data_IF_983832629713
#
_entry.id   IF_983832629713
#
_cell.length_a   1.000
_cell.length_b   1.000
_cell.length_c   1.000
_cell.angle_alpha   90.00
_cell.angle_beta   90.00
_cell.angle_gamma   90.00
#
_symmetry.space_group_name_H-M   'P 1'
#
loop_
_entity.id
_entity.type
_entity.pdbx_description
1 polymer ?
#
# COMPACT_ATOMS: atom_id res chain seq x y z
N UNK A 1 -7.76 10.81 -9.76
CA UNK A 1 -8.60 9.48 -8.96
C UNK A 1 -9.70 8.56 -9.62
N UNK A 2 -9.55 8.59 -11.12
CA UNK A 2 -9.85 7.88 -11.59
C UNK A 2 -9.68 6.02 -11.00
N UNK A 3 -10.27 5.36 -10.72
CA UNK A 3 -9.91 3.96 -10.47
C UNK A 3 -10.69 2.77 -11.06
N UNK A 4 -10.01 1.73 -11.45
CA UNK A 4 -10.88 0.47 -11.98
C UNK A 4 -10.21 -0.65 -10.61
N UNK A 5 -11.71 -1.40 -10.24
CA UNK A 5 -10.54 -2.83 -9.92
C UNK A 5 -10.95 -3.72 -10.98
N UNK A 6 -9.99 -4.41 -10.43
CA UNK A 6 -9.52 -5.64 -11.61
C UNK A 6 -9.47 -6.78 -11.49
N UNK A 7 -10.17 -7.94 -11.73
CA UNK A 7 -9.92 -9.15 -11.93
C UNK A 7 -9.31 -10.01 -13.16
N UNK A 8 -8.15 -10.20 -13.15
CA UNK A 8 -7.50 -11.37 -14.33
C UNK A 8 -7.64 -12.96 -14.05
N UNK A 9 -8.24 -13.06 -14.71
CA UNK A 9 -8.15 -14.76 -14.89
C UNK A 9 -7.50 -14.95 -16.19
N UNK A 10 -6.73 -15.70 -16.40
CA UNK A 10 -5.64 -15.77 -17.81
C UNK A 10 -4.95 -17.61 -17.80
N UNK A 11 -5.54 -18.07 -18.72
CA UNK A 11 -4.84 -19.74 -18.85
C UNK A 11 -3.40 -20.08 -18.84
N UNK A 12 -2.54 -19.22 -18.37
CA UNK A 12 -1.01 -19.01 -18.96
C UNK A 12 -0.56 -20.09 -18.04
N UNK A 13 0.65 -20.66 -18.45
CA UNK A 13 1.49 -21.71 -17.96
C UNK A 13 3.27 -21.27 -17.75
N UNK A 14 3.65 -21.85 -17.06
CA UNK A 14 5.02 -21.38 -16.79
C UNK A 14 5.99 -21.65 -18.00
N UNK A 15 5.68 -22.70 -18.99
CA UNK A 15 6.55 -22.85 -20.42
C UNK A 15 5.28 -22.33 -20.89
N UNK A 16 5.49 -22.40 -22.61
CA UNK A 16 4.61 -22.72 -23.33
C UNK A 16 5.27 -23.84 -24.35
N UNK A 17 4.55 -25.04 -23.45
CA UNK A 17 4.51 -26.49 -23.64
C UNK A 17 3.43 -27.75 -23.54
N UNK A 18 3.16 -28.88 -24.29
CA UNK A 18 2.26 -29.26 -23.70
C UNK A 18 2.56 -30.38 -22.69
N UNK A 19 1.94 -30.02 -21.28
CA UNK A 19 1.97 -30.41 -19.99
C UNK A 19 2.34 -29.59 -19.31
N UNK A 20 2.89 -27.90 -19.02
CA UNK A 20 3.40 -27.46 -18.64
C UNK A 20 2.18 -27.13 -17.07
N UNK A 21 2.12 -26.98 -16.48
CA UNK A 21 1.61 -26.58 -15.35
C UNK A 21 0.99 -25.11 -15.53
N UNK A 22 -0.24 -24.98 -15.21
CA UNK A 22 -0.82 -23.40 -14.97
C UNK A 22 0.02 -22.16 -14.34
N UNK A 23 0.28 -21.05 -14.60
CA UNK A 23 0.82 -20.59 -13.44
C UNK A 23 0.10 -20.24 -11.92
N UNK A 24 1.31 -19.84 -10.79
CA UNK A 24 0.26 -20.40 -9.58
C UNK A 24 -1.17 -19.22 -9.50
N UNK A 25 -0.36 -17.91 -9.80
CA UNK A 25 -1.57 -16.53 -10.02
C UNK A 25 -1.86 -16.51 -11.09
N UNK A 26 -2.18 -17.46 -11.63
CA UNK A 26 -3.82 -17.87 -13.10
C UNK A 26 -4.93 -17.01 -12.32
N UNK A 27 -5.67 -16.57 -11.71
CA UNK A 27 -6.38 -15.05 -11.02
C UNK A 27 -5.68 -14.34 -10.77
N UNK A 28 -5.77 -13.10 -10.65
CA UNK A 28 -5.09 -12.05 -9.77
C UNK A 28 -6.49 -11.18 -9.40
N UNK A 29 -6.87 -10.66 -8.57
CA UNK A 29 -7.36 -9.13 -8.21
C UNK A 29 -6.58 -8.02 -7.84
N UNK A 30 -7.21 -6.92 -8.14
CA UNK A 30 -5.86 -5.78 -7.81
C UNK A 30 -6.50 -4.51 -8.14
N UNK A 31 -6.33 -3.02 -7.35
CA UNK A 31 -6.54 -1.88 -7.43
C UNK A 31 -6.19 -1.24 -8.22
N UNK A 32 -6.37 -0.39 -9.60
CA UNK A 32 -5.69 -0.20 -10.52
C UNK A 32 -6.26 1.23 -10.75
N UNK A 33 -5.76 1.44 -11.89
CA UNK A 33 -6.29 2.79 -12.86
C UNK A 33 -6.77 2.47 -14.43
N UNK A 34 -7.74 3.65 -15.24
CA UNK A 34 -7.90 2.58 -16.33
C UNK A 34 -6.52 2.72 -17.40
N UNK A 35 -6.34 1.82 -18.32
CA UNK A 35 -5.48 1.39 -19.37
C UNK A 35 -4.17 0.83 -18.73
N UNK A 36 -3.77 1.05 -17.21
CA UNK A 36 -2.95 0.22 -16.73
C UNK A 36 -3.08 -1.08 -16.31
N UNK A 37 -1.93 -2.21 -16.95
CA UNK A 37 -2.19 -3.65 -16.85
C UNK A 37 -1.87 -3.95 -15.26
N UNK A 38 -0.94 -3.40 -14.66
CA UNK A 38 -0.38 -3.74 -13.00
C UNK A 38 -1.54 -2.50 -12.27
N UNK A 39 -1.84 -2.95 -11.12
CA UNK A 39 -1.89 -1.70 -9.78
C UNK A 39 -0.71 -0.66 -10.14
N UNK A 40 -0.91 0.20 -9.42
CA UNK A 40 -0.34 1.34 -9.36
C UNK A 40 -0.08 1.58 -7.90
N UNK A 41 -0.95 0.90 -7.12
CA UNK A 41 -0.93 1.06 -5.54
C UNK A 41 -0.33 1.31 -4.70
N UNK A 42 0.15 0.13 -4.28
CA UNK A 42 0.32 -1.36 -5.13
C UNK A 42 -0.80 -2.32 -4.00
N UNK A 43 -1.89 -2.77 -4.67
CA UNK A 43 -2.42 -3.69 -4.06
C UNK A 43 -2.55 -5.25 -4.82
N UNK A 44 -2.40 -6.60 -4.56
CA UNK A 44 -3.07 -7.57 -5.16
C UNK A 44 -3.42 -8.55 -4.35
N UNK A 45 -4.12 -9.62 -4.70
CA UNK A 45 -4.66 -10.78 -4.30
C UNK A 45 -4.35 -11.54 -5.22
N UNK A 46 -3.53 -12.91 -5.24
CA UNK A 46 -3.43 -13.77 -6.15
C UNK A 46 -4.30 -15.64 -5.89
N UNK A 47 -4.33 -16.51 -7.31
CA UNK A 47 -5.04 -17.23 -6.98
C UNK A 47 -4.03 -18.64 -6.19
N UNK A 48 -2.87 -17.99 -5.87
CA UNK A 48 -1.68 -18.38 -5.30
C UNK A 48 -2.18 -18.41 -3.74
N UNK A 49 -2.78 -17.90 -3.14
CA UNK A 49 -3.16 -17.02 -1.89
C UNK A 49 -1.79 -16.22 -1.29
N UNK A 50 -1.91 -15.29 -2.22
CA UNK A 50 -0.27 -14.66 -1.57
C UNK A 50 -1.27 -13.22 -1.80
N UNK A 51 -1.38 -12.55 -0.81
CA UNK A 51 -1.58 -10.97 -0.71
C UNK A 51 -0.29 -9.85 -0.83
N UNK A 52 -0.29 -9.00 -2.07
CA UNK A 52 0.56 -8.44 -1.89
C UNK A 52 0.83 -6.87 -2.26
N UNK A 53 1.79 -6.67 -1.61
CA UNK A 53 1.11 -4.75 -1.13
C UNK A 53 2.49 -4.06 -0.78
N UNK A 54 2.62 -2.48 -0.92
CA UNK A 54 3.83 -2.25 -0.72
C UNK A 54 3.67 -0.57 -0.40
N UNK A 55 4.65 0.18 0.38
CA UNK A 55 4.48 1.65 0.39
C UNK A 55 6.16 2.23 0.05
N UNK A 56 5.73 3.21 -0.64
CA UNK A 56 7.79 3.61 -1.71
C UNK A 56 8.36 4.25 -0.50
N UNK A 57 9.38 3.51 -0.92
CA UNK A 57 10.69 4.16 -0.04
C UNK A 57 11.52 5.40 -1.13
N UNK A 58 11.45 6.40 -0.26
CA UNK A 58 12.37 7.64 -0.79
C UNK A 58 13.66 7.21 -0.93
N UNK A 59 14.38 7.58 -2.28
CA UNK A 59 15.84 7.54 -2.39
C UNK A 59 16.72 8.95 -2.39
N UNK A 60 17.57 9.10 -1.15
CA UNK A 60 18.02 10.44 -0.66
C UNK A 60 19.75 10.48 -1.65
N UNK A 61 19.81 9.23 -1.17
CA UNK A 61 21.49 9.06 -1.71
C UNK A 61 21.38 9.41 -3.45
N UNK A 62 21.65 10.25 -3.96
CA UNK A 62 21.98 10.61 -5.04
C UNK A 62 23.14 10.15 -6.16
N UNK A 63 23.68 9.08 -5.33
CA UNK A 63 25.27 8.25 -6.25
C UNK A 63 24.27 7.13 -6.81
N UNK A 64 23.50 6.69 -5.98
CA UNK A 64 22.71 5.56 -6.49
C UNK A 64 21.93 6.19 -7.83
N UNK A 65 21.67 7.25 -8.49
CA UNK A 65 20.64 6.86 -9.46
C UNK A 65 21.87 6.89 -10.56
N UNK A 66 23.32 7.14 -10.51
CA UNK A 66 24.21 6.02 -11.48
C UNK A 66 24.05 4.97 -11.73
N UNK A 67 23.44 4.03 -11.12
CA UNK A 67 23.18 2.74 -11.25
C UNK A 67 22.05 2.64 -12.49
N UNK A 68 21.23 3.57 -12.41
CA UNK A 68 19.94 3.81 -13.32
C UNK A 68 20.29 4.27 -14.40
N UNK A 69 20.88 5.41 -14.22
CA UNK A 69 20.85 6.25 -15.52
C UNK A 69 22.29 6.31 -16.11
N UNK A 70 23.43 5.23 -15.97
CA UNK A 70 24.57 4.18 -16.61
C UNK A 70 23.47 2.76 -17.46
N UNK A 71 22.75 2.74 -17.24
CA UNK A 71 21.96 1.45 -18.17
C UNK A 71 22.33 0.12 -17.82
N UNK A 72 21.72 -0.56 -16.13
CA UNK A 72 21.34 -1.57 -16.77
C UNK A 72 21.24 -2.00 -17.84
N UNK A 73 21.86 -2.24 -18.74
CA UNK A 73 21.10 -3.15 -20.10
C UNK A 73 20.23 -4.39 -19.82
N UNK A 74 19.86 -4.72 -18.58
CA UNK A 74 18.92 -5.88 -18.71
C UNK A 74 18.81 -5.48 -17.53
N UNK A 75 18.04 -4.18 -17.18
CA UNK A 75 17.16 -4.09 -16.08
C UNK A 75 15.53 -3.78 -16.76
N UNK A 76 14.58 -4.26 -15.79
CA UNK A 76 13.31 -4.28 -15.90
C UNK A 76 12.65 -3.79 -14.73
N UNK A 77 11.47 -2.41 -15.58
CA UNK A 77 10.74 -1.71 -14.31
C UNK A 77 10.11 -2.46 -13.76
N UNK A 78 9.84 -2.05 -12.30
CA UNK A 78 9.48 -2.44 -11.05
C UNK A 78 7.74 -3.18 -11.50
N UNK A 79 7.13 -2.42 -12.00
CA UNK A 79 5.84 -2.94 -12.50
C UNK A 79 5.58 -4.08 -13.13
N UNK A 80 6.75 -4.22 -14.16
CA UNK A 80 6.50 -5.88 -14.81
C UNK A 80 6.99 -6.90 -14.22
N UNK A 81 8.20 -6.55 -12.87
CA UNK A 81 8.84 -7.16 -12.06
C UNK A 81 7.96 -7.84 -10.86
N UNK A 82 6.99 -6.61 -10.53
CA UNK A 82 6.28 -7.00 -9.24
C UNK A 82 4.57 -8.08 -10.22
N UNK A 83 4.13 -7.70 -11.27
CA UNK A 83 3.79 -8.41 -12.42
C UNK A 83 3.81 -10.03 -12.52
N UNK A 84 5.28 -9.78 -12.16
CA UNK A 84 5.59 -11.36 -13.12
C UNK A 84 5.56 -12.10 -11.87
N UNK A 85 6.43 -11.83 -10.85
CA UNK A 85 6.41 -12.11 -9.34
C UNK A 85 4.94 -12.82 -8.91
N UNK A 86 4.12 -11.35 -8.91
CA UNK A 86 2.93 -11.93 -8.73
C UNK A 86 1.90 -13.05 -9.08
N UNK A 87 2.26 -13.35 -10.80
CA UNK A 87 1.68 -14.34 -11.29
C UNK A 87 2.75 -15.57 -11.43
N UNK A 88 3.64 -16.22 -10.89
CA UNK A 88 4.67 -16.72 -10.93
C UNK A 88 4.79 -17.37 -9.93
N UNK A 89 4.60 -16.51 -8.66
CA UNK A 89 5.47 -17.12 -6.97
C UNK A 89 3.78 -17.99 -6.64
N UNK A 90 4.17 -19.18 -5.86
CA UNK A 90 3.70 -19.97 -5.09
C UNK A 90 3.84 -19.80 -3.08
N UNK A 91 4.86 -18.95 -2.65
CA UNK A 91 5.31 -18.56 -1.67
C UNK A 91 5.77 -16.88 -1.47
N UNK A 92 6.40 -16.55 -0.33
CA UNK A 92 6.56 -15.31 -0.13
C UNK A 92 8.15 -14.75 -0.93
N UNK A 93 8.89 -16.37 -0.35
CA UNK A 93 10.15 -16.65 -0.90
C UNK A 93 10.65 -16.52 -2.38
N UNK A 94 9.68 -17.22 -3.31
CA UNK A 94 9.61 -17.14 -4.60
C UNK A 94 9.01 -15.77 -5.25
N UNK A 95 8.20 -15.28 -4.40
CA UNK A 95 7.61 -13.94 -5.46
C UNK A 95 9.16 -12.82 -4.78
N UNK A 96 9.58 -12.68 -3.67
CA UNK A 96 11.23 -12.18 -3.56
C UNK A 96 11.99 -12.45 -4.83
N UNK A 97 12.31 -13.66 -4.68
CA UNK A 97 13.43 -14.23 -5.92
C UNK A 97 13.22 -14.12 -7.06
N UNK A 98 11.35 -13.72 -7.95
CA UNK A 98 11.23 -13.29 -9.40
C UNK A 98 11.48 -11.69 -9.32
N UNK A 99 11.36 -10.98 -7.86
CA UNK A 99 10.84 -10.37 -8.11
C UNK A 99 12.44 -8.69 -8.08
N UNK A 100 13.64 -9.97 -7.11
CA UNK A 100 14.98 -8.86 -7.14
C UNK A 100 15.59 -9.44 -8.87
N UNK A 101 15.04 -10.13 -9.73
CA UNK A 101 15.48 -10.39 -10.66
C UNK A 101 15.37 -9.15 -11.66
N UNK A 102 16.91 -8.88 -12.77
CA UNK A 102 16.70 -7.48 -13.32
C UNK A 102 15.86 -6.38 -12.53
N UNK A 103 16.68 -5.95 -11.35
CA UNK A 103 16.21 -4.81 -10.82
C UNK A 103 16.57 -3.49 -11.20
N UNK A 104 15.29 -3.17 -11.33
CA UNK A 104 15.80 -1.36 -12.27
C UNK A 104 16.09 -0.21 -11.14
N UNK A 105 16.04 -0.71 -10.38
CA UNK A 105 16.46 0.54 -8.87
C UNK A 105 15.11 1.94 -9.17
N UNK A 106 14.15 1.44 -9.69
CA UNK A 106 13.22 2.79 -9.86
C UNK A 106 11.99 2.10 -8.87
N UNK A 107 10.81 2.96 -8.72
CA UNK A 107 10.00 2.78 -8.17
C UNK A 107 9.96 1.94 -6.74
N UNK A 108 11.25 2.51 -6.16
CA UNK A 108 11.77 1.56 -4.90
C UNK A 108 10.59 1.44 -3.55
N UNK A 109 10.58 0.39 -3.40
CA UNK A 109 9.48 -0.10 -2.11
C UNK A 109 9.69 -0.82 -1.40
N UNK A 110 9.33 -0.62 0.24
CA UNK A 110 9.25 -1.71 0.88
C UNK A 110 7.74 -2.83 0.34
N UNK A 111 7.68 -3.88 -0.25
CA UNK A 111 6.86 -5.06 -0.33
C UNK A 111 6.51 -5.90 0.86
N UNK A 112 5.22 -6.02 0.94
CA UNK A 112 4.74 -6.94 2.03
C UNK A 112 4.17 -8.11 0.89
N UNK A 113 4.46 -9.37 1.44
CA UNK A 113 4.05 -10.54 0.81
C UNK A 113 3.70 -11.34 1.74
N UNK A 114 2.43 -11.28 1.92
CA UNK A 114 1.74 -12.18 3.09
C UNK A 114 1.03 -13.48 2.49
N UNK A 115 1.63 -14.87 2.77
CA UNK A 115 1.64 -15.93 2.48
C UNK A 115 -0.02 -16.27 3.47
N UNK A 116 -1.06 -16.59 2.92
CA UNK A 116 -2.26 -16.94 4.03
C UNK A 116 -1.93 -18.49 4.00
N UNK A 117 -1.28 -19.30 3.04
CA UNK A 117 -1.40 -21.04 3.14
C UNK A 117 -0.27 -20.75 4.79
N UNK A 118 0.35 -19.96 5.09
CA UNK A 118 1.51 -20.20 6.02
C UNK A 118 1.20 -19.60 7.48
N UNK A 119 -0.01 -19.11 7.64
CA UNK A 119 -0.80 -18.62 8.48
C UNK A 119 -1.27 -19.07 9.38
N UNK A 120 -0.98 -19.19 10.71
CA UNK A 120 -0.50 -18.62 11.44
C UNK A 120 0.99 -18.92 11.95
N UNK A 121 1.62 -20.10 11.38
CA UNK A 121 2.92 -20.27 11.32
C UNK A 121 4.18 -19.37 11.92
N UNK A 122 5.17 -19.85 12.78
CA UNK A 122 5.92 -18.69 13.13
C UNK A 122 7.51 -18.53 12.07
N UNK A 123 7.03 -18.49 10.72
CA UNK A 123 7.82 -18.22 9.65
C UNK A 123 6.97 -18.60 8.38
N UNK A 124 7.62 -17.40 7.51
CA UNK A 124 7.06 -17.41 6.11
C UNK A 124 5.55 -16.79 5.97
N UNK A 125 4.68 -16.78 6.57
CA UNK A 125 3.59 -16.23 6.80
C UNK A 125 3.91 -14.44 6.29
N UNK A 126 4.50 -13.94 6.96
CA UNK A 126 4.52 -12.42 5.99
C UNK A 126 6.21 -12.40 5.96
N UNK A 127 6.63 -11.61 4.78
CA UNK A 127 8.16 -11.60 4.32
C UNK A 127 8.15 -10.19 3.75
N UNK A 128 8.82 -9.11 3.85
CA UNK A 128 9.22 -8.01 3.13
C UNK A 128 10.37 -8.32 2.44
N UNK A 129 10.18 -7.04 1.15
CA UNK A 129 11.74 -6.93 -0.04
C UNK A 129 11.49 -5.34 0.25
N UNK A 130 12.65 -5.15 0.02
CA UNK A 130 13.09 -3.26 0.05
C UNK A 130 13.85 -3.42 -0.83
N UNK A 131 14.02 -2.41 -1.88
CA UNK A 131 14.54 -2.22 -2.95
C UNK A 131 15.08 -0.99 -2.78
N UNK A 132 16.56 -0.56 -3.74
CA UNK A 132 16.76 0.59 -4.41
C UNK A 132 17.97 0.24 -5.54
N UNK A 133 18.18 1.54 -6.08
CA UNK A 133 19.48 1.30 -7.54
C UNK A 133 20.10 -0.02 -6.76
N UNK A 134 20.34 -1.06 -7.66
CA UNK A 134 21.41 -1.93 -7.43
C UNK A 134 21.44 -3.34 -6.26
N UNK A 135 20.37 -3.17 -5.32
CA UNK A 135 19.83 -3.84 -4.64
C UNK A 135 18.54 -4.24 -4.08
N UNK A 136 18.07 -5.77 -3.59
CA UNK A 136 17.06 -5.53 -2.99
C UNK A 136 17.51 -6.56 -1.78
N UNK A 137 16.85 -6.10 -0.85
CA UNK A 137 17.33 -7.13 0.76
C UNK A 137 15.80 -7.22 1.06
N UNK A 138 15.43 -7.91 1.86
CA UNK A 138 14.64 -9.20 2.30
C UNK A 138 14.34 -9.48 3.79
N UNK A 139 13.74 -9.93 4.68
CA UNK A 139 13.26 -10.45 6.24
C UNK A 139 12.14 -11.18 6.10
N UNK A 140 12.07 -12.38 7.06
CA UNK A 140 10.94 -12.82 7.36
C UNK A 140 10.44 -11.83 8.58
N UNK A 141 9.65 -11.43 8.41
CA UNK A 141 8.70 -10.44 9.21
C UNK A 141 7.48 -11.16 10.16
N UNK A 142 7.36 -12.61 9.73
CA UNK A 142 6.83 -12.99 10.78
C UNK A 142 6.50 -13.72 12.45
N UNK A 143 7.52 -13.67 12.52
CA UNK A 143 7.68 -13.31 14.83
C UNK A 143 7.21 -11.89 14.94
N UNK A 144 7.74 -10.88 14.23
CA UNK A 144 7.47 -9.52 14.67
C UNK A 144 5.71 -9.29 14.66
N UNK A 145 5.43 -9.36 13.35
CA UNK A 145 3.85 -9.33 13.22
C UNK A 145 2.99 -10.76 14.49
N UNK A 146 3.67 -11.41 14.76
CA UNK A 146 2.76 -11.87 15.87
C UNK A 146 2.93 -11.82 17.72
N UNK A 147 4.35 -11.18 17.72
CA UNK A 147 4.78 -10.54 19.17
C UNK A 147 3.91 -9.22 19.06
N UNK A 148 3.96 -8.73 18.01
CA UNK A 148 3.55 -6.87 17.85
C UNK A 148 2.03 -7.35 17.67
N UNK A 149 1.38 -7.89 17.22
CA UNK A 149 -0.24 -8.39 16.52
C UNK A 149 -0.05 -7.33 15.25
N UNK A 150 0.38 -6.61 14.74
CA UNK A 150 0.34 -5.98 13.84
C UNK A 150 1.63 -5.79 12.79
N UNK A 151 1.68 -5.16 11.66
CA UNK A 151 2.73 -5.21 11.20
C UNK A 151 2.08 -3.93 9.76
N UNK A 152 2.97 -2.71 9.98
CA UNK A 152 2.21 -1.20 9.08
C UNK A 152 4.01 -1.16 8.60
N UNK A 153 3.79 -0.16 7.54
CA UNK A 153 4.58 0.22 6.23
C UNK A 153 4.14 1.76 5.80
N UNK A 154 5.08 2.90 6.00
CA UNK A 154 4.67 4.06 5.81
C UNK A 154 5.97 4.59 4.97
N UNK A 155 6.35 4.36 4.29
CA UNK A 155 7.18 5.02 3.53
C UNK A 155 8.66 5.43 4.03
N UNK A 156 8.89 4.61 4.91
CA UNK A 156 10.60 4.73 5.43
C UNK A 156 10.81 3.00 5.46
N UNK A 157 12.09 2.41 4.85
CA UNK A 157 13.11 1.32 4.80
C UNK A 157 13.30 1.06 6.40
N UNK A 158 12.71 -0.78 6.24
CA UNK A 158 12.74 -1.06 7.88
C UNK A 158 14.47 -1.56 7.93
N UNK A 159 14.58 -2.46 6.64
CA UNK A 159 15.63 -2.87 6.79
C UNK A 159 17.38 -1.79 7.04
N UNK A 160 17.81 -2.40 7.89
CA UNK A 160 18.96 -0.90 8.13
C UNK A 160 19.69 -0.69 7.36
N UNK A 161 20.51 -1.49 6.17
CA UNK A 161 21.09 -1.62 5.38
C UNK A 161 20.69 -0.51 4.32
N UNK A 162 18.94 -0.51 4.44
CA UNK A 162 18.53 0.11 3.37
C UNK A 162 18.24 1.31 3.66
N UNK A 163 18.03 1.55 4.60
CA UNK A 163 17.60 3.02 6.00
C UNK A 163 18.79 3.34 5.23
N UNK A 164 20.09 3.35 5.65
CA UNK A 164 21.77 3.78 5.77
C UNK A 164 21.72 4.09 4.07
N UNK A 165 21.74 3.22 3.29
CA UNK A 165 22.13 2.96 2.17
C UNK A 165 21.24 4.19 1.00
N UNK A 166 20.06 4.16 1.18
CA UNK A 166 18.74 5.12 0.83
C UNK A 166 18.96 6.64 1.21
N UNK A 167 20.47 7.10 2.32
CA UNK A 167 20.22 8.05 2.96
C UNK A 167 19.45 9.00 3.75
N UNK A 168 18.32 8.01 4.00
CA UNK A 168 17.05 8.06 5.02
C UNK A 168 17.99 8.47 6.40
N UNK A 169 19.06 7.69 6.60
CA UNK A 169 19.77 8.33 7.93
C UNK A 169 20.30 9.72 8.36
N UNK A 170 20.64 10.14 6.97
CA UNK A 170 21.19 10.88 6.84
C UNK A 170 19.97 12.55 6.83
N UNK A 171 18.68 12.35 6.78
CA UNK A 171 17.64 12.68 6.72
C UNK A 171 17.14 13.14 7.84
N UNK A 172 17.09 11.55 8.96
CA UNK A 172 16.90 11.83 9.93
C UNK A 172 18.26 12.54 11.22
N UNK A 173 19.26 12.85 10.50
CA UNK A 173 19.75 13.90 11.53
C UNK A 173 19.38 15.17 10.83
N UNK A 174 19.11 15.61 9.68
CA UNK A 174 19.11 17.15 9.58
C UNK A 174 17.53 17.33 9.76
N UNK A 175 16.57 16.12 9.89
CA UNK A 175 14.76 16.80 9.80
C UNK A 175 14.27 15.96 10.82
N UNK A 176 14.68 15.10 11.95
CA UNK A 176 14.23 14.60 13.10
C UNK A 176 13.64 13.50 12.82
N UNK A 177 12.75 12.92 13.76
CA UNK A 177 11.36 12.00 13.91
C UNK A 177 10.58 11.72 12.28
N UNK A 178 10.94 12.41 11.41
CA UNK A 178 10.44 12.09 10.56
C UNK A 178 10.27 11.32 9.57
N UNK A 179 12.24 10.89 9.47
CA UNK A 179 12.93 9.99 9.11
C UNK A 179 13.40 9.19 9.71
N UNK A 180 12.56 8.94 11.34
CA UNK A 180 13.17 8.06 12.15
C UNK A 180 12.04 6.75 12.35
N UNK A 181 12.45 5.90 11.65
CA UNK A 181 11.35 4.76 11.26
C UNK A 181 10.79 4.76 12.36
N UNK A 182 10.60 4.35 13.88
CA UNK A 182 9.68 4.06 14.95
C UNK A 182 9.29 5.39 15.72
N UNK A 183 9.50 6.65 14.87
CA UNK A 183 9.10 7.92 15.53
C UNK A 183 8.41 9.09 14.71
N UNK A 184 7.96 8.64 13.49
CA UNK A 184 7.20 8.99 12.53
C UNK A 184 5.53 9.09 13.19
N UNK A 185 4.95 10.29 12.98
CA UNK A 185 3.45 9.94 12.84
C UNK A 185 2.49 8.82 13.21
N UNK A 186 2.76 8.63 11.45
CA UNK A 186 2.09 7.44 11.40
C UNK A 186 2.72 5.72 11.73
N UNK A 187 3.66 6.10 12.40
CA UNK A 187 3.92 4.62 12.98
C UNK A 187 3.97 4.85 14.60
N UNK A 188 3.72 6.26 15.18
CA UNK A 188 3.13 6.36 16.37
C UNK A 188 1.71 5.87 16.62
N UNK A 189 1.17 6.29 15.50
CA UNK A 189 -0.36 6.37 15.77
C UNK A 189 -1.35 5.01 15.19
N UNK A 190 -0.34 4.02 14.53
CA UNK A 190 -0.35 2.32 14.33
C UNK A 190 0.24 1.50 15.61
N UNK A 191 1.16 2.55 16.25
CA UNK A 191 1.54 1.40 17.65
C UNK A 191 0.38 1.84 18.44
N UNK A 192 -0.33 3.65 18.44
CA UNK A 192 -1.43 3.57 19.81
C UNK A 192 -2.32 3.02 19.30
N UNK A 193 -3.14 2.38 17.86
CA UNK A 193 -4.51 2.09 18.05
C UNK A 193 -4.30 0.72 17.07
N UNK A 194 -3.56 0.55 16.64
CA UNK A 194 -3.79 -0.79 15.89
C UNK A 194 -4.47 -1.84 16.79
N UNK A 195 -4.81 -2.48 17.69
CA UNK A 195 -5.23 -2.93 18.98
C UNK A 195 -7.04 -2.62 18.80
N UNK A 196 -7.11 -1.25 18.43
CA UNK A 196 -8.76 -1.14 18.11
C UNK A 196 -9.13 -2.01 16.83
N UNK A 197 -8.35 -2.45 16.41
CA UNK A 197 -8.87 -2.83 14.68
C UNK A 197 -9.33 -4.53 15.28
N UNK A 198 -10.59 -4.65 15.61
CA UNK A 198 -11.06 -6.42 15.58
C UNK A 198 -11.70 -6.97 14.57
N UNK A 199 -12.06 -5.80 13.84
CA UNK A 199 -13.33 -6.14 12.53
C UNK A 199 -13.42 -5.43 11.24
N UNK A 200 -13.57 -5.35 10.12
CA UNK A 200 -13.81 -4.66 9.06
C UNK A 200 -13.75 -3.00 9.03
N UNK A 201 -15.10 -2.56 9.67
CA UNK A 201 -15.01 -1.37 10.21
C UNK A 201 -13.88 -0.91 10.75
N UNK A 202 -13.72 -1.26 11.93
CA UNK A 202 -12.60 -0.73 12.79
C UNK A 202 -11.17 -0.66 11.94
N UNK A 203 -11.08 -1.76 10.61
CA UNK A 203 -9.61 -1.69 10.24
C UNK A 203 -9.99 -0.61 9.10
N UNK A 204 -10.85 0.08 8.42
CA UNK A 204 -11.36 0.91 7.65
C UNK A 204 -11.16 1.98 8.18
N UNK A 205 -11.57 2.30 9.71
CA UNK A 205 -11.75 3.41 10.29
C UNK A 205 -10.24 3.96 10.26
N UNK A 206 -9.12 2.88 11.13
CA UNK A 206 -7.91 3.00 11.01
C UNK A 206 -7.12 3.46 9.49
N UNK A 207 -7.78 2.63 9.08
CA UNK A 207 -6.90 3.35 7.49
C UNK A 207 -7.33 4.62 6.86
N UNK A 208 -8.76 4.67 7.43
CA UNK A 208 -8.89 6.09 6.80
C UNK A 208 -9.03 7.47 7.66
N UNK A 209 -8.02 6.86 8.85
CA UNK A 209 -8.07 7.84 9.93
C UNK A 209 -7.09 9.21 9.32
N UNK A 210 -7.54 10.17 10.14
CA UNK A 210 -6.98 11.75 9.67
C UNK A 210 -8.06 12.89 10.70
N UNK A 211 -7.12 12.99 11.92
CA UNK A 211 -8.16 14.12 12.83
C UNK A 211 -6.78 15.02 13.31
N UNK A 212 -6.02 15.42 11.93
CA UNK A 212 -4.83 16.43 12.22
C UNK A 212 -4.72 16.97 12.85
N UNK A 213 -5.87 18.15 13.20
CA UNK A 213 -5.90 19.36 13.93
C UNK A 213 -6.48 19.02 15.59
N UNK A 214 -6.78 17.95 15.76
CA UNK A 214 -7.19 17.33 17.25
C UNK A 214 -6.09 16.28 17.82
N UNK A 215 -5.21 15.81 17.10
CA UNK A 215 -4.45 14.66 17.01
C UNK A 215 -3.28 15.29 17.46
N UNK A 216 -2.30 14.79 18.81
CA UNK A 216 -1.46 15.27 19.18
C UNK A 216 0.02 14.85 18.22
N UNK A 217 -0.53 13.67 17.91
CA UNK A 217 0.64 13.21 16.84
C UNK A 217 0.69 13.75 15.28
N UNK A 218 -0.04 14.34 15.21
CA UNK A 218 -0.20 15.20 13.78
C UNK A 218 0.66 16.78 14.08
N UNK A 219 0.86 17.07 15.22
CA UNK A 219 1.51 18.60 15.80
C UNK A 219 3.09 18.06 14.36
N UNK A 220 3.21 19.48 14.24
CA UNK A 220 4.51 19.87 13.52
C UNK A 220 5.20 21.23 14.07
N UNK A 221 6.53 21.55 14.09
CA UNK A 221 7.25 22.56 14.47
C UNK A 221 7.00 23.59 12.31
N UNK A 222 5.43 23.86 12.94
CA UNK A 222 5.34 24.27 11.73
C UNK A 222 3.76 25.63 11.94
N UNK A 223 3.89 26.28 10.94
CA UNK A 223 2.69 27.22 10.85
C UNK A 223 1.27 26.81 10.03
N UNK A 224 -0.06 26.76 10.49
CA UNK A 224 -0.24 25.90 12.23
C UNK A 224 0.35 25.37 12.19
N UNK A 225 0.83 24.68 13.69
CA UNK A 225 1.54 23.90 14.40
C UNK A 225 1.01 22.18 13.74
N UNK A 226 -0.28 22.03 13.17
CA UNK A 226 -0.23 20.62 12.45
C UNK A 226 0.02 20.66 10.85
N UNK A 227 0.03 19.30 10.45
CA UNK A 227 -0.47 19.21 9.14
C UNK A 227 -1.11 18.18 8.71
N UNK A 228 -2.34 18.04 8.07
CA UNK A 228 -3.00 16.66 7.51
C UNK A 228 -1.89 15.39 6.82
N UNK A 229 -0.84 15.66 6.33
CA UNK A 229 0.36 14.92 6.73
C UNK A 229 0.57 13.61 7.15
N UNK A 230 0.51 14.63 8.53
CA UNK A 230 0.78 13.50 9.53
C UNK A 230 -0.25 12.74 10.11
N UNK A 231 -0.90 11.95 9.48
CA UNK A 231 -2.04 11.24 9.31
C UNK A 231 -2.22 9.75 9.03
N UNK A 232 -2.67 8.38 9.22
CA UNK A 232 -2.50 7.28 8.20
C UNK A 232 -3.20 8.12 6.57
N UNK A 233 -4.20 8.30 6.59
CA UNK A 233 -5.21 8.47 5.32
C UNK A 233 -4.66 10.33 4.92
N UNK A 234 -3.48 10.76 4.65
CA UNK A 234 -2.96 12.41 4.41
C UNK A 234 -4.52 13.32 3.62
N UNK A 235 -4.36 14.50 3.90
CA UNK A 235 -5.17 15.53 3.30
C UNK A 235 -4.57 16.38 3.58
N UNK A 236 -3.50 16.37 2.29
CA UNK A 236 -2.82 17.87 2.08
C UNK A 236 -3.59 19.01 1.91
N UNK A 237 -4.55 18.92 0.74
CA UNK A 237 -5.78 20.05 0.43
C UNK A 237 -5.94 20.86 1.40
N UNK A 238 -6.13 20.06 2.75
CA UNK A 238 -6.66 21.02 4.19
C UNK A 238 -5.59 21.58 4.39
N UNK A 239 -4.00 21.13 4.10
CA UNK A 239 -3.27 22.39 4.88
C UNK A 239 -3.45 23.87 4.26
N UNK A 240 -3.27 24.91 5.07
CA UNK A 240 -3.00 26.13 4.64
C UNK A 240 -1.81 26.60 3.37
N UNK A 241 -2.46 26.76 2.42
CA UNK A 241 -1.67 27.26 1.43
C UNK A 241 -0.47 28.34 1.23
N UNK A 242 -0.46 29.43 2.81
CA UNK A 242 -0.04 30.29 2.90
C UNK A 242 0.81 29.68 4.54
N UNK A 243 0.64 28.24 4.92
CA UNK A 243 1.39 27.75 5.69
C UNK A 243 3.02 27.47 5.98
N UNK A 244 3.72 27.86 6.91
CA UNK A 244 5.39 27.67 6.91
C UNK A 244 5.89 26.14 7.38
N UNK A 245 5.72 25.32 6.36
CA UNK A 245 6.23 23.99 6.78
C UNK A 245 7.66 24.04 6.60
N UNK A 246 9.06 23.17 7.21
CA UNK A 246 10.05 22.82 7.22
C UNK A 246 10.09 21.81 6.44
N UNK A 247 9.46 21.27 6.29
CA UNK A 247 8.99 19.68 5.53
C UNK A 247 8.20 19.46 3.88
N UNK A 248 8.72 20.16 2.96
CA UNK A 248 8.17 19.97 1.92
C UNK A 248 6.46 19.37 0.99
N UNK A 249 6.64 18.09 1.90
CA UNK A 249 5.88 17.14 1.46
C UNK A 249 4.51 17.50 2.62
N UNK A 250 4.48 18.56 4.35
CA UNK A 250 3.58 18.80 4.92
C UNK A 250 3.03 20.00 4.25
N UNK A 251 3.34 20.61 3.13
CA UNK A 251 2.62 21.76 2.69
C UNK A 251 1.06 21.25 2.05
N UNK A 252 0.05 22.20 1.96
CA UNK A 252 -0.64 22.17 0.60
C UNK A 252 -0.55 21.50 -0.67
N UNK A 253 -0.88 20.52 -1.12
CA UNK A 253 -1.09 19.58 -1.77
C UNK A 253 -2.41 19.25 -2.71
N UNK A 254 -2.46 19.43 -4.01
CA UNK A 254 -3.54 18.21 -4.30
C UNK A 254 -2.97 16.99 -4.19
N UNK A 255 -2.77 16.08 -3.14
CA UNK A 255 -2.23 15.34 -2.55
C UNK A 255 -2.98 14.53 -1.49
N UNK A 256 -2.67 13.02 -1.41
CA UNK A 256 -3.36 12.28 0.20
C UNK A 256 -3.90 10.97 -0.28
N UNK A 257 -4.34 10.42 0.84
CA UNK A 257 -4.62 9.17 0.77
C UNK A 257 -5.97 9.10 -0.33
N UNK A 258 -6.25 8.05 -1.03
CA UNK A 258 -7.12 8.68 -2.40
C UNK A 258 -8.31 7.00 -2.42
N UNK A 259 -7.69 5.90 -1.46
CA UNK A 259 -8.65 4.62 -0.94
C UNK A 259 -8.38 3.66 0.27
N UNK A 260 -8.92 2.79 0.42
CA UNK A 260 -8.11 1.83 1.23
C UNK A 260 -8.69 0.57 0.82
N UNK A 261 -7.49 -0.63 0.72
CA UNK A 261 -8.14 -1.37 0.86
C UNK A 261 -8.48 -2.74 1.58
N UNK A 262 -9.06 -3.97 1.63
CA UNK A 262 -8.78 -4.60 3.50
C UNK A 262 -9.45 -6.04 2.35
N UNK A 263 -8.97 -6.84 3.11
CA UNK A 263 -9.02 -8.70 3.04
C UNK A 263 -8.50 -9.28 4.42
N UNK A 264 -9.93 -10.57 4.16
CA UNK A 264 -9.59 -11.14 5.28
C UNK A 264 -9.03 -12.73 4.78
N UNK A 265 -8.63 -13.68 5.77
CA UNK A 265 -8.06 -14.75 5.22
C UNK A 265 -9.08 -15.91 3.99
N UNK A 266 -10.80 -15.12 4.38
CA UNK A 266 -11.84 -15.40 3.48
C UNK A 266 -11.72 -14.94 2.19
N UNK A 267 -11.45 -13.39 1.93
CA UNK A 267 -11.79 -12.96 0.96
C UNK A 267 -10.39 -13.29 -0.29
N UNK A 268 -9.18 -13.20 0.67
CA UNK A 268 -8.10 -14.03 -0.18
C UNK A 268 -8.39 -15.15 -0.81
N UNK A 269 -8.77 -15.91 -0.14
CA UNK A 269 -9.36 -17.17 -1.21
C UNK A 269 -10.70 -17.11 -1.99
N UNK A 270 -11.09 -15.98 -1.59
CA UNK A 270 -11.97 -15.68 -2.81
C UNK A 270 -11.78 -14.53 -3.86
N UNK A 271 -10.54 -14.23 -3.92
CA UNK A 271 -9.81 -13.39 -4.80
C UNK A 271 -10.87 -11.98 -4.87
N UNK A 272 -11.47 -11.34 -3.59
CA UNK A 272 -12.20 -10.43 -3.42
C UNK A 272 -11.74 -9.35 -2.00
N UNK A 273 -12.20 -8.15 -2.29
CA UNK A 273 -12.24 -7.53 -1.35
C UNK A 273 -13.08 -6.21 -1.02
N UNK A 274 -12.86 -5.46 0.27
CA UNK A 274 -13.43 -4.42 0.40
C UNK A 274 -12.63 -3.51 -0.08
N UNK A 275 -12.90 -2.18 -0.77
CA UNK A 275 -12.54 -1.50 -1.15
C UNK A 275 -13.29 0.07 -0.83
N UNK A 276 -12.66 0.64 -0.63
CA UNK A 276 -13.35 2.77 -0.98
C UNK A 276 -12.47 3.43 -1.27
N UNK A 277 -13.31 4.27 -2.78
CA UNK A 277 -12.15 5.16 -3.03
C UNK A 277 -12.73 6.84 -2.46
N UNK A 278 -11.90 7.20 -2.86
CA UNK A 278 -11.70 8.75 -2.30
C UNK A 278 -10.90 8.97 -0.95
N UNK A 279 -10.89 10.35 -0.93
CA UNK A 279 -9.80 11.35 0.13
C UNK A 279 -10.82 10.79 1.70
N UNK A 280 -10.16 10.57 2.78
CA UNK A 280 -11.08 10.35 4.03
C UNK A 280 -11.88 11.14 4.32
N UNK A 281 -12.97 11.13 4.49
CA UNK A 281 -14.11 11.93 5.39
C UNK A 281 -14.85 11.40 6.50
N UNK A 282 -14.14 10.83 7.07
CA UNK A 282 -14.36 10.31 8.52
C UNK A 282 -14.74 11.37 9.13
N UNK A 283 -13.62 11.82 10.02
CA UNK A 283 -13.30 13.39 10.75
C UNK A 283 -12.90 14.78 9.85
N UNK A 284 -13.08 14.24 8.66
CA UNK A 284 -13.19 15.42 7.97
C UNK A 284 -14.23 16.03 6.97
N UNK A 285 -14.27 17.13 6.46
CA UNK A 285 -15.05 17.45 5.55
C UNK A 285 -14.46 16.70 4.01
N UNK A 286 -15.82 15.89 3.24
CA UNK A 286 -15.82 15.42 1.88
C UNK A 286 -14.93 16.10 0.89
N UNK A 287 -13.59 15.87 0.43
CA UNK A 287 -13.24 16.45 -0.40
C UNK A 287 -14.15 16.53 -1.64
N UNK A 288 -13.58 18.15 -2.82
CA UNK A 288 -14.78 18.33 -3.53
C UNK A 288 -13.86 19.21 -4.43
N UNK A 289 -14.32 18.84 -5.74
CA UNK A 289 -13.10 19.47 -6.60
C UNK A 289 -14.01 21.48 -7.13
N UNK A 290 -15.22 21.87 -6.88
CA UNK A 290 -15.61 23.02 -6.60
C UNK A 290 -15.21 23.86 -5.64
N UNK A 291 -14.66 23.46 -5.09
CA UNK A 291 -14.16 23.70 -3.57
C UNK A 291 -12.33 23.92 -3.76
N UNK A 292 -11.86 24.14 -5.02
CA UNK A 292 -10.52 23.91 -5.11
C UNK A 292 -10.05 24.73 -5.72
N UNK A 293 -10.04 26.39 -5.36
CA UNK A 293 -9.39 27.47 -6.27
C UNK A 293 -8.49 26.82 -7.46
N UNK A 294 -8.99 27.47 -9.05
CA UNK A 294 -8.00 27.88 -9.52
C UNK A 294 -7.52 26.25 -10.59
N UNK A 295 -8.08 25.06 -9.84
CA UNK A 295 -8.12 24.11 -10.90
C UNK A 295 -9.10 23.57 -11.22
N UNK A 296 -9.45 23.39 -12.38
CA UNK A 296 -10.05 23.03 -12.97
C UNK A 296 -10.55 21.31 -12.31
N UNK A 297 -11.77 21.12 -12.13
CA UNK A 297 -12.23 19.41 -12.17
C UNK A 297 -11.52 18.36 -13.17
N UNK A 298 -10.78 17.63 -13.09
CA UNK A 298 -10.17 16.08 -13.70
C UNK A 298 -11.51 15.92 -15.04
N UNK A 299 -11.72 15.69 -15.56
CA UNK A 299 -13.20 15.14 -16.64
C UNK A 299 -12.55 13.54 -16.14
N UNK A 300 -14.24 13.07 -15.72
CA UNK A 300 -14.71 11.93 -15.63
C UNK A 300 -14.50 11.74 -13.71
N UNK A 301 -14.36 12.41 -13.19
CA UNK A 301 -14.14 12.96 -11.97
C UNK A 301 -15.34 13.81 -11.08
N UNK A 302 -16.07 12.29 -10.26
CA UNK A 302 -16.98 13.41 -9.39
C UNK A 302 -16.46 14.71 -8.87
N UNK A 303 -17.54 15.26 -8.57
CA UNK A 303 -17.25 16.79 -8.01
C UNK A 303 -16.51 16.56 -6.23
N UNK A 304 -18.00 15.59 -5.42
CA UNK A 304 -17.96 15.57 -3.92
C UNK A 304 -17.55 14.05 -4.35
N UNK A 305 -16.28 13.73 -3.42
CA UNK A 305 -16.07 12.05 -3.22
C UNK A 305 -16.16 11.82 -1.81
N UNK A 306 -17.35 10.86 -1.82
CA UNK A 306 -18.18 10.73 -0.32
C UNK A 306 -18.98 9.19 -0.68
N UNK A 307 -18.17 8.35 -1.25
CA UNK A 307 -18.54 7.28 -1.72
C UNK A 307 -18.52 6.15 -0.58
N UNK A 308 -19.19 5.39 -0.25
CA UNK A 308 -19.35 4.23 0.84
C UNK A 308 -18.29 3.23 0.13
N UNK A 309 -17.77 2.29 1.09
CA UNK A 309 -17.12 0.90 0.48
C UNK A 309 -17.65 0.06 0.24
N UNK A 310 -17.40 -0.45 -0.73
CA UNK A 310 -17.93 -1.81 -1.94
C UNK A 310 -17.21 -2.93 -1.48
N UNK A 311 -17.80 -3.87 -1.89
CA UNK A 311 -17.64 -5.35 -1.61
C UNK A 311 -16.87 -6.08 -2.96
N UNK A 312 -16.27 -6.70 -3.51
CA UNK A 312 -16.08 -6.87 -4.79
C UNK A 312 -16.77 -8.67 -4.89
N UNK A 313 -17.24 -8.62 -5.96
CA UNK A 313 -18.21 -9.83 -6.23
C UNK A 313 -17.79 -10.73 -7.63
N UNK A 314 -16.16 -11.18 -7.50
CA UNK A 314 -16.12 -11.35 -9.35
C UNK A 314 -16.94 -12.96 -9.03
N UNK A 315 -16.89 -13.07 -10.18
CA UNK A 315 -18.10 -14.32 -10.58
C UNK A 315 -17.17 -15.16 -11.30
N UNK A 316 -16.01 -15.25 -11.39
CA UNK A 316 -15.18 -16.59 -12.11
C UNK A 316 -14.40 -17.71 -10.87
N UNK A 317 -14.58 -17.46 -9.36
CA UNK A 317 -14.23 -18.05 -8.78
C UNK A 317 -15.18 -18.57 -7.69
N UNK A 318 -15.41 -19.92 -7.54
CA UNK A 318 -16.36 -20.71 -7.35
C UNK A 318 -16.05 -20.45 -5.63
N UNK A 319 -17.21 -20.22 -5.13
CA UNK A 319 -17.42 -20.60 -3.48
C UNK A 319 -17.23 -21.74 -2.88
N UNK A 320 -16.23 -22.42 -2.82
CA UNK A 320 -16.16 -23.55 -2.41
C UNK A 320 -16.50 -23.73 -1.36
N UNK A 321 -17.46 -24.37 -0.36
CA UNK A 321 -17.79 -24.79 0.50
C UNK A 321 -17.68 -23.89 1.46
N UNK A 322 -17.48 -22.88 1.72
CA UNK A 322 -17.92 -21.46 2.49
C UNK A 322 -18.88 -21.20 2.96
N UNK A 323 -19.73 -21.95 4.18
CA UNK A 323 -20.61 -20.99 5.33
C UNK A 323 -20.24 -20.46 5.75
N UNK A 324 -19.90 -19.00 5.26
CA UNK A 324 -19.48 -18.01 5.56
C UNK A 324 -20.87 -16.86 5.71
N UNK A 325 -20.95 -17.19 7.32
CA UNK A 325 -22.46 -16.32 7.60
C UNK A 325 -22.19 -14.67 6.71
N UNK A 326 -23.00 -14.43 5.58
CA UNK A 326 -23.21 -13.12 5.03
C UNK A 326 -24.05 -12.64 6.25
N UNK A 327 -23.95 -12.61 7.68
CA UNK A 327 -24.97 -12.45 8.30
C UNK A 327 -24.29 -10.59 9.43
N UNK A 328 -23.57 -9.94 8.25
CA UNK A 328 -23.00 -9.21 8.96
C UNK A 328 -23.07 -7.73 8.00
N UNK A 329 -23.63 -7.52 6.87
CA UNK A 329 -23.73 -6.56 5.64
C UNK A 329 -25.49 -6.24 5.18
N UNK A 330 -25.92 -6.10 6.68
CA UNK A 330 -27.31 -5.18 6.52
C UNK A 330 -26.60 -3.77 5.76
N UNK A 331 -26.93 -2.95 5.07
CA UNK A 331 -26.32 -1.66 4.50
C UNK A 331 -27.00 -0.42 5.71
N UNK A 332 -27.80 -0.74 6.43
CA UNK A 332 -27.84 -0.06 7.47
C UNK A 332 -26.87 0.34 8.67
N UNK A 333 -25.88 -0.88 9.17
CA UNK A 333 -25.10 -0.83 9.85
C UNK A 333 -23.66 -0.11 9.85
N UNK A 334 -23.87 0.54 8.63
CA UNK A 334 -22.48 1.47 7.85
C UNK A 334 -22.89 2.78 7.94
N UNK A 335 -24.38 3.22 8.70
CA UNK A 335 -24.43 4.52 8.95
C UNK A 335 -25.17 4.96 10.06
#
# INVERSE_FOLDING_TARGET
MLRVLKHYNFPWKIVDNTGSQKIPGFAITFSSYPTYTSSVDDFYITSANLTITETTNNVYNKTLWEIVRNGSKNAVLTFMRGMVASRLAKTGEEWITYFKYNNSGTYNNQWMIFDAKQWPKNKGSLLIAEQLPGIVSSLDVTKILKINGYWASYNLPFIGDIYTLSGTEEMAKMFGDWYVHNKTARAKIFRRDHHKVVDFPSMLSLMRYNDFMNDPLSTCPCKPPYTSNSAISARDELNDPKGQYPIPSWSYRLHGGTDAKIVDLSMINQLNMIAISGPTYDDLPPFRWSLIKDVKKPLMHPDKWQFPPVITDFIDYPKANSNISARFLSFESLF
#
